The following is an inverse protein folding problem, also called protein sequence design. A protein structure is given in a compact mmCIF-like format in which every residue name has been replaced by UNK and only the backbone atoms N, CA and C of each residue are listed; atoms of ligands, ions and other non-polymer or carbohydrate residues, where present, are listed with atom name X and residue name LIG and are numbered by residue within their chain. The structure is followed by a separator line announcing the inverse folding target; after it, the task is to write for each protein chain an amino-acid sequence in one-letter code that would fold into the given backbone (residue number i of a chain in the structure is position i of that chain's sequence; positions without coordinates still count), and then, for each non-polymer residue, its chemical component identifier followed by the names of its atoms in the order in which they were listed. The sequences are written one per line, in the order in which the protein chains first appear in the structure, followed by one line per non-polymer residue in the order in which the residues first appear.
data_IF_676449846033
#
_entry.id   IF_676449846033
#
_cell.length_a   1.000
_cell.length_b   1.000
_cell.length_c   1.000
_cell.angle_alpha   90.00
_cell.angle_beta   90.00
_cell.angle_gamma   90.00
#
_symmetry.space_group_name_H-M   'P 1'
#
loop_
_entity.id
_entity.type
_entity.pdbx_description
1 polymer ?
#
# COMPACT_ATOMS: atom_id res chain seq x y z
N UNK A 1 14.69 20.17 37.48
CA UNK A 1 15.11 20.33 36.22
C UNK A 1 15.18 19.39 35.80
N UNK A 2 13.79 19.21 34.71
CA UNK A 2 13.02 17.80 34.14
C UNK A 2 13.85 18.03 32.61
N UNK A 3 14.86 17.40 32.00
CA UNK A 3 15.59 17.14 30.88
C UNK A 3 14.45 16.74 29.53
N UNK A 4 14.22 17.52 29.24
CA UNK A 4 12.97 16.76 27.81
C UNK A 4 14.00 16.28 26.77
N UNK A 5 13.40 15.68 26.84
CA UNK A 5 13.70 14.40 25.97
C UNK A 5 13.46 14.97 24.27
N UNK A 6 14.50 15.37 23.78
CA UNK A 6 14.03 15.71 21.83
C UNK A 6 13.66 14.34 21.27
N UNK A 7 12.55 14.02 21.04
CA UNK A 7 12.21 12.93 20.21
C UNK A 7 13.26 13.41 19.02
N UNK A 8 14.03 12.48 18.70
CA UNK A 8 14.60 12.40 17.46
C UNK A 8 13.55 11.79 16.44
N UNK A 9 13.50 13.02 15.11
CA UNK A 9 12.85 12.95 14.28
C UNK A 9 13.74 11.87 13.20
N UNK A 10 13.02 10.31 13.11
CA UNK A 10 13.61 9.46 12.53
C UNK A 10 13.78 10.12 11.12
N UNK A 11 14.83 9.83 10.09
CA UNK A 11 14.93 10.61 8.69
C UNK A 11 13.67 9.54 8.01
N UNK A 12 13.42 9.86 6.63
CA UNK A 12 12.80 9.00 5.82
C UNK A 12 13.28 7.65 4.97
N UNK A 13 13.41 6.73 5.90
CA UNK A 13 14.24 5.75 6.09
C UNK A 13 14.59 4.44 7.13
N UNK A 14 14.71 5.63 8.31
CA UNK A 14 14.70 5.09 9.56
C UNK A 14 13.60 4.09 10.14
N UNK A 15 12.92 4.44 9.73
CA UNK A 15 11.51 4.04 10.61
C UNK A 15 11.32 2.62 9.77
N UNK A 16 10.37 1.46 10.21
CA UNK A 16 10.18 0.29 9.75
C UNK A 16 9.12 0.69 8.26
N UNK A 17 8.61 0.40 7.89
CA UNK A 17 7.60 0.13 6.47
C UNK A 17 6.61 0.07 6.97
N UNK A 18 5.65 1.33 6.95
CA UNK A 18 3.97 1.08 6.86
C UNK A 18 3.64 -0.40 6.18
N UNK A 19 3.24 -1.30 6.77
CA UNK A 19 2.49 -2.13 5.68
C UNK A 19 1.44 -2.41 5.82
N UNK A 20 0.35 -2.41 4.72
CA UNK A 20 -0.76 -2.47 4.40
C UNK A 20 -1.37 -4.11 4.00
N UNK A 21 -2.17 -4.68 4.49
CA UNK A 21 -2.36 -6.31 4.21
C UNK A 21 -3.79 -5.38 3.72
N UNK A 22 -4.33 -5.74 1.70
CA UNK A 22 -5.93 -5.71 1.67
C UNK A 22 -6.31 -7.37 1.76
N UNK A 23 -7.34 -7.72 2.09
CA UNK A 23 -7.92 -8.82 1.77
C UNK A 23 -9.37 -8.66 0.83
N UNK A 24 -9.66 -9.56 -0.07
CA UNK A 24 -10.86 -9.24 -0.36
C UNK A 24 -11.59 -10.62 -0.56
N UNK A 25 -12.57 -10.78 0.01
CA UNK A 25 -13.57 -12.12 -0.55
C UNK A 25 -14.06 -12.46 -1.71
N UNK A 26 -13.92 -13.38 -1.99
CA UNK A 26 -14.01 -14.25 -3.38
C UNK A 26 -13.58 -13.21 -4.51
N UNK A 27 -12.77 -13.06 -4.10
CA UNK A 27 -11.27 -12.04 -5.44
C UNK A 27 -10.91 -13.13 -5.93
N UNK A 28 -10.95 -13.50 -7.31
CA UNK A 28 -10.32 -14.22 -8.46
C UNK A 28 -9.54 -13.28 -8.85
N UNK A 29 -8.33 -14.00 -9.62
CA UNK A 29 -7.27 -13.17 -10.04
C UNK A 29 -7.83 -12.58 -11.71
N UNK A 30 -8.92 -12.90 -12.16
CA UNK A 30 -9.36 -12.45 -13.41
C UNK A 30 -10.55 -11.09 -13.00
N UNK A 31 -10.68 -10.62 -12.10
CA UNK A 31 -11.56 -9.87 -11.61
C UNK A 31 -10.63 -8.71 -10.95
N UNK A 32 -9.11 -8.59 -11.53
CA UNK A 32 -8.32 -6.91 -11.53
C UNK A 32 -8.39 -7.01 -13.17
N UNK A 33 -8.67 -5.82 -13.57
CA UNK A 33 -8.43 -5.19 -15.35
C UNK A 33 -7.32 -5.10 -15.46
N UNK A 34 -6.11 -4.86 -14.83
CA UNK A 34 -5.18 -5.10 -14.75
C UNK A 34 -4.14 -6.43 -15.45
N UNK A 35 -5.03 -7.59 -15.29
CA UNK A 35 -4.72 -9.05 -15.34
C UNK A 35 -5.08 -9.06 -16.26
N UNK A 36 -5.97 -8.12 -17.81
CA UNK A 36 -5.92 -8.38 -18.83
C UNK A 36 -8.09 -8.38 -18.78
N UNK A 37 -8.69 -8.34 -18.00
CA UNK A 37 -10.14 -8.73 -17.89
C UNK A 37 -10.78 -6.82 -18.80
N UNK A 38 -11.38 -6.82 -19.72
CA UNK A 38 -11.66 -5.52 -20.49
C UNK A 38 -13.25 -5.47 -19.97
N UNK A 39 -14.02 -5.94 -19.06
CA UNK A 39 -15.18 -5.52 -18.65
C UNK A 39 -15.42 -5.56 -17.14
N UNK A 40 -13.96 -5.44 -15.96
CA UNK A 40 -13.56 -5.03 -15.05
C UNK A 40 -13.27 -3.85 -14.87
N UNK A 41 -13.14 -2.83 -13.26
CA UNK A 41 -12.57 -2.09 -13.38
C UNK A 41 -12.60 -1.64 -12.16
N UNK A 42 -11.23 -1.59 -12.22
CA UNK A 42 -9.76 -1.82 -10.57
C UNK A 42 -9.35 -0.88 -10.66
N UNK A 43 -9.45 1.02 -11.31
CA UNK A 43 -8.70 1.67 -11.01
C UNK A 43 -7.68 1.96 -9.92
N UNK A 44 -7.65 1.56 -8.75
CA UNK A 44 -7.16 2.06 -7.49
C UNK A 44 -5.81 0.76 -7.79
N UNK A 45 -6.58 -0.60 -8.00
CA UNK A 45 -5.43 -1.77 -7.79
C UNK A 45 -4.77 -1.61 -9.46
N UNK A 46 -5.39 -1.54 -10.46
CA UNK A 46 -4.67 -1.30 -11.78
C UNK A 46 -3.38 -0.12 -11.49
N UNK A 47 -3.73 1.30 -10.77
CA UNK A 47 -2.81 1.88 -10.35
C UNK A 47 -1.36 1.42 -9.31
N UNK A 48 -1.47 0.71 -8.87
CA UNK A 48 -0.76 0.02 -7.76
C UNK A 48 0.11 -1.43 -8.52
N UNK A 49 -0.68 -1.79 -9.81
CA UNK A 49 0.45 -3.17 -10.47
C UNK A 49 0.88 -2.50 -11.25
N UNK A 50 0.53 -0.73 -11.72
CA UNK A 50 1.67 -0.30 -12.52
C UNK A 50 3.03 0.35 -11.72
N UNK A 51 2.77 0.23 -10.74
CA UNK A 51 3.67 1.22 -9.47
C UNK A 51 4.75 0.47 -9.08
N UNK A 52 4.63 -0.92 -8.84
CA UNK A 52 5.75 -2.07 -8.41
C UNK A 52 5.64 -1.80 -6.95
#
# INVERSE_FOLDING_TARGET
MALGQALGQAAPGDRPPNIIFLFADDQRADTIAAHGNPHIRTPNLDRMAERG
#
